data_IF_374990047588
#
_entry.id   IF_374990047588
#
_cell.length_a   1.000
_cell.length_b   1.000
_cell.length_c   1.000
_cell.angle_alpha   90.00
_cell.angle_beta   90.00
_cell.angle_gamma   90.00
#
_symmetry.space_group_name_H-M   'P 1'
#
loop_
_entity.id
_entity.type
_entity.pdbx_description
1 polymer ?
#
# COMPACT_ATOMS: atom_id res chain seq x y z
N UNK A 1 -24.26 14.86 -29.15
CA UNK A 1 -24.08 13.60 -28.65
C UNK A 1 -22.54 13.05 -28.60
N UNK A 2 -21.74 13.50 -27.80
CA UNK A 2 -20.06 13.77 -27.35
C UNK A 2 -20.45 13.78 -25.98
N UNK A 3 -21.04 14.64 -25.62
CA UNK A 3 -21.56 15.26 -24.29
C UNK A 3 -21.89 14.22 -23.07
N UNK A 4 -22.68 12.93 -23.45
CA UNK A 4 -23.25 12.04 -22.56
C UNK A 4 -22.75 10.77 -22.33
N UNK A 5 -21.44 10.67 -23.41
CA UNK A 5 -20.54 9.31 -22.87
C UNK A 5 -19.14 9.51 -22.11
N UNK A 6 -18.46 11.00 -21.60
CA UNK A 6 -18.31 11.61 -20.98
C UNK A 6 -18.72 11.61 -19.35
N UNK A 7 -19.89 11.51 -19.53
CA UNK A 7 -20.57 11.08 -17.87
C UNK A 7 -20.73 9.83 -17.43
N UNK A 8 -20.85 8.57 -18.35
CA UNK A 8 -20.77 7.45 -17.85
C UNK A 8 -18.98 6.79 -17.79
N UNK A 9 -18.48 7.32 -18.48
CA UNK A 9 -17.11 6.82 -18.13
C UNK A 9 -16.51 7.49 -16.45
N UNK A 10 -17.36 8.27 -16.08
CA UNK A 10 -16.91 9.28 -14.74
C UNK A 10 -17.52 7.99 -13.60
N UNK A 11 -18.19 7.47 -14.13
CA UNK A 11 -19.11 6.78 -13.19
C UNK A 11 -19.05 5.16 -12.64
N UNK A 12 -17.28 5.05 -12.82
CA UNK A 12 -16.21 3.84 -12.73
C UNK A 12 -15.79 4.04 -11.57
N UNK A 13 -15.81 4.94 -10.94
CA UNK A 13 -15.81 4.94 -9.65
C UNK A 13 -16.15 3.48 -8.72
N UNK A 14 -15.34 2.21 -9.07
CA UNK A 14 -15.57 1.30 -7.80
C UNK A 14 -15.65 1.43 -6.83
N UNK A 15 -16.53 1.68 -5.87
CA UNK A 15 -16.54 1.93 -4.63
C UNK A 15 -15.98 0.25 -3.79
N UNK A 16 -15.29 0.36 -3.83
CA UNK A 16 -13.97 -0.62 -3.09
C UNK A 16 -14.66 -0.51 -1.59
N UNK A 17 -15.79 -1.46 -1.51
CA UNK A 17 -15.99 -2.07 -0.58
C UNK A 17 -15.42 -2.15 0.79
N UNK A 18 -15.10 -1.09 1.52
CA UNK A 18 -13.54 -1.62 2.61
C UNK A 18 -13.98 -2.60 3.27
N UNK A 19 -13.29 -3.70 3.69
CA UNK A 19 -13.56 -4.77 4.05
C UNK A 19 -14.09 -4.48 5.81
N UNK A 20 -15.29 -5.06 6.24
CA UNK A 20 -15.74 -4.93 7.56
C UNK A 20 -14.69 -5.44 8.16
N UNK A 21 -13.20 -4.70 9.46
CA UNK A 21 -12.67 -5.10 9.87
C UNK A 21 -13.26 -5.61 11.07
N UNK A 22 -12.50 -6.79 11.32
CA UNK A 22 -13.59 -7.40 12.64
C UNK A 22 -12.37 -8.12 13.91
N UNK A 23 -12.53 -8.33 15.09
CA UNK A 23 -11.46 -8.53 15.81
C UNK A 23 -10.72 -7.97 16.18
N UNK A 24 -9.22 -8.44 16.38
CA UNK A 24 -7.97 -7.17 16.74
C UNK A 24 -7.66 -5.68 15.32
N UNK A 25 -8.57 -5.89 14.14
CA UNK A 25 -8.22 -4.63 12.97
C UNK A 25 -9.52 -3.84 13.52
N UNK A 26 -10.58 -4.24 14.06
CA UNK A 26 -11.49 -3.30 14.25
C UNK A 26 -10.81 -2.15 15.02
N UNK A 27 -9.64 -2.36 16.10
CA UNK A 27 -9.74 -1.23 17.30
C UNK A 27 -8.94 -0.10 16.43
N UNK A 28 -9.27 1.04 17.19
CA UNK A 28 -8.27 2.42 16.21
C UNK A 28 -6.92 2.57 16.79
N UNK A 29 -6.64 1.61 17.79
CA UNK A 29 -5.30 1.75 18.46
C UNK A 29 -5.22 -0.35 18.96
N UNK A 30 -3.88 -0.37 17.68
CA UNK A 30 -3.58 -1.57 17.79
C UNK A 30 -2.01 -2.18 18.49
N UNK A 31 -2.15 -3.29 19.81
CA UNK A 31 -1.32 -3.00 20.75
C UNK A 31 -0.17 -4.70 19.80
N UNK A 32 0.62 -4.20 19.93
CA UNK A 32 1.70 -5.51 18.87
C UNK A 32 1.62 -6.67 20.23
N UNK A 33 1.56 -6.89 21.53
CA UNK A 33 1.44 -7.90 21.93
C UNK A 33 -0.09 -8.45 22.17
N UNK A 34 -0.92 -8.07 21.91
CA UNK A 34 -2.34 -8.77 21.55
C UNK A 34 -2.13 -8.58 19.67
N UNK A 35 -1.10 -8.60 19.10
CA UNK A 35 -1.42 -8.64 17.04
C UNK A 35 -1.45 -10.49 17.08
N UNK A 36 -2.04 -10.59 16.75
CA UNK A 36 -2.42 -12.29 16.25
C UNK A 36 -1.40 -12.93 15.13
N UNK A 37 -0.55 -11.80 14.83
CA UNK A 37 0.73 -12.08 13.79
C UNK A 37 1.85 -12.19 14.58
N UNK A 38 2.10 -11.89 16.16
CA UNK A 38 3.16 -11.66 16.63
C UNK A 38 3.49 -13.24 17.21
N UNK A 39 4.96 -13.67 16.32
CA UNK A 39 5.44 -15.06 16.40
C UNK A 39 6.14 -15.28 17.67
N UNK A 40 6.71 -14.32 17.52
CA UNK A 40 8.29 -14.00 18.15
C UNK A 40 8.25 -12.62 19.31
N UNK A 41 8.80 -12.65 20.26
CA UNK A 41 8.97 -11.47 21.18
C UNK A 41 8.93 -10.35 20.86
N UNK A 42 8.40 -9.19 20.49
CA UNK A 42 8.75 -7.76 19.82
C UNK A 42 9.48 -7.12 21.08
N UNK A 43 10.70 -6.74 19.68
CA UNK A 43 12.11 -6.18 20.23
C UNK A 43 12.48 -4.63 20.44
N UNK A 44 10.71 -4.08 19.62
CA UNK A 44 11.51 -2.45 19.82
C UNK A 44 10.67 -2.14 20.46
N UNK A 45 10.81 -0.47 20.77
CA UNK A 45 10.43 0.57 21.60
C UNK A 45 8.85 0.74 21.07
N UNK A 46 8.43 0.72 19.96
CA UNK A 46 7.04 1.29 19.53
C UNK A 46 6.02 0.00 19.50
N UNK A 47 5.82 0.22 20.29
CA UNK A 47 4.33 -0.75 21.19
C UNK A 47 2.94 -0.56 20.37
N UNK A 48 2.50 0.72 19.64
CA UNK A 48 1.22 0.79 19.78
C UNK A 48 1.21 1.69 18.08
N UNK A 49 0.09 1.42 17.31
CA UNK A 49 -0.07 1.87 16.28
C UNK A 49 -1.64 2.48 16.60
N UNK A 50 -1.68 4.16 16.80
CA UNK A 50 -2.89 4.97 16.95
C UNK A 50 -3.13 5.68 15.61
N UNK A 51 -4.55 4.90 15.01
CA UNK A 51 -5.28 5.76 14.18
C UNK A 51 -6.06 6.79 14.51
N UNK A 52 -6.45 6.78 16.17
CA UNK A 52 -7.49 7.73 16.13
C UNK A 52 -6.75 8.91 16.39
N UNK A 53 -5.64 9.33 15.85
CA UNK A 53 -4.45 10.33 15.40
C UNK A 53 -5.22 10.75 13.99
N UNK A 54 -5.56 10.32 12.67
CA UNK A 54 -6.83 10.39 11.65
C UNK A 54 -8.25 11.18 12.00
N UNK A 55 -8.42 12.58 11.88
CA UNK A 55 -9.59 12.60 12.87
C UNK A 55 -10.80 12.15 11.41
N UNK A 56 -10.16 12.40 10.10
CA UNK A 56 -11.05 11.94 9.01
C UNK A 56 -11.41 10.37 9.31
N UNK A 57 -12.37 9.97 9.97
CA UNK A 57 -13.29 8.59 10.04
C UNK A 57 -12.61 7.78 8.15
N UNK A 58 -13.11 8.04 7.46
CA UNK A 58 -12.83 7.59 6.02
C UNK A 58 -11.96 7.00 5.46
N UNK A 59 -10.43 7.87 5.95
CA UNK A 59 -9.25 8.18 5.51
C UNK A 59 -8.50 6.70 6.70
N UNK A 60 -8.84 6.98 8.30
CA UNK A 60 -8.51 6.00 9.11
C UNK A 60 -9.21 5.22 8.54
N UNK A 61 -10.29 4.74 8.20
CA UNK A 61 -10.44 3.27 7.81
C UNK A 61 -9.70 2.59 6.64
N UNK A 62 -9.34 3.37 5.52
CA UNK A 62 -8.49 3.24 4.33
C UNK A 62 -7.00 2.89 4.92
N UNK A 63 -6.47 3.60 5.74
CA UNK A 63 -5.42 3.32 6.27
C UNK A 63 -5.26 1.93 6.76
N UNK A 64 -6.42 1.71 8.06
CA UNK A 64 -6.64 0.54 8.92
C UNK A 64 -6.76 -0.93 7.66
N UNK A 65 -6.90 -0.42 6.73
CA UNK A 65 -7.43 -1.70 5.74
C UNK A 65 -6.67 -2.15 4.82
N UNK A 66 -5.90 -1.20 4.32
CA UNK A 66 -3.98 -1.13 3.93
C UNK A 66 -2.90 -1.88 5.04
N UNK A 67 -2.73 -1.10 6.00
CA UNK A 67 -2.27 -1.97 6.86
C UNK A 67 -2.77 -3.51 7.23
N UNK A 68 -4.04 -3.79 7.26
CA UNK A 68 -4.20 -5.04 7.63
C UNK A 68 -3.84 -5.82 6.62
N UNK A 69 -4.78 -5.23 5.44
CA UNK A 69 -4.44 -6.32 4.25
C UNK A 69 -2.75 -6.62 4.01
N UNK A 70 -1.83 -5.37 4.36
CA UNK A 70 -0.55 -5.70 3.74
C UNK A 70 -0.19 -7.00 4.97
N UNK A 71 -0.41 -6.28 5.75
CA UNK A 71 -0.21 -7.55 7.19
C UNK A 71 -0.49 -8.87 6.61
N UNK A 72 -1.86 -9.50 6.42
CA UNK A 72 -2.39 -10.14 6.29
C UNK A 72 -2.17 -11.27 4.83
N UNK A 73 -1.62 -10.46 3.83
CA UNK A 73 -0.78 -10.71 2.78
C UNK A 73 0.58 -11.33 3.35
N UNK A 74 1.15 -11.39 4.17
CA UNK A 74 2.93 -11.08 4.21
C UNK A 74 3.14 -10.07 2.77
N UNK A 75 2.66 -9.20 2.90
CA UNK A 75 3.34 -7.97 1.96
C UNK A 75 4.18 -7.46 2.76
N UNK A 76 3.80 -6.88 3.91
CA UNK A 76 4.54 -6.18 4.93
C UNK A 76 5.42 -6.80 6.07
N UNK A 77 6.16 -6.95 6.91
CA UNK A 77 6.31 -7.39 8.06
C UNK A 77 6.03 -6.04 9.43
N UNK A 78 5.49 -6.29 10.80
CA UNK A 78 5.36 -5.90 11.47
C UNK A 78 5.81 -5.15 11.89
N UNK A 79 7.29 -5.07 12.06
CA UNK A 79 8.15 -3.72 11.89
C UNK A 79 7.73 -2.58 11.26
N UNK A 80 7.53 -2.76 9.86
CA UNK A 80 7.13 -1.99 8.46
C UNK A 80 5.87 -0.96 9.39
N UNK A 81 4.96 -1.99 10.04
CA UNK A 81 3.48 -0.62 10.19
C UNK A 81 4.09 -0.59 11.22
N UNK A 82 4.82 -0.63 12.28
CA UNK A 82 4.95 -0.11 13.70
C UNK A 82 5.70 0.87 13.76
N UNK A 83 7.28 0.35 13.51
CA UNK A 83 8.49 1.34 13.76
C UNK A 83 8.06 2.11 12.57
N UNK A 84 8.00 1.79 11.29
CA UNK A 84 7.94 2.15 10.05
C UNK A 84 6.87 3.51 9.80
N UNK A 85 5.80 3.01 9.75
CA UNK A 85 4.68 3.81 9.40
C UNK A 85 3.85 4.48 10.79
N UNK A 86 3.34 4.01 11.64
CA UNK A 86 2.69 4.00 12.69
C UNK A 86 2.91 4.96 13.34
N UNK A 87 4.32 5.54 13.94
CA UNK A 87 5.13 6.83 14.59
C UNK A 87 4.42 7.65 13.56
N UNK A 88 4.46 7.86 12.26
CA UNK A 88 4.15 8.72 11.85
C UNK A 88 2.86 9.55 11.48
N UNK A 89 1.98 8.75 11.98
CA UNK A 89 0.35 9.16 11.88
C UNK A 89 0.02 10.36 12.57
N UNK A 90 0.60 10.39 13.57
CA UNK A 90 0.17 11.35 13.82
C UNK A 90 0.57 12.90 13.65
N UNK A 91 1.66 12.89 12.76
CA UNK A 91 1.85 13.89 12.16
C UNK A 91 1.20 14.16 10.49
N UNK A 92 0.95 12.67 9.78
CA UNK A 92 -0.13 12.71 8.99
C UNK A 92 -1.29 13.11 9.48
N UNK A 93 -1.44 12.90 10.37
CA UNK A 93 -3.60 13.56 10.76
C UNK A 93 -3.24 15.26 10.89
N UNK A 94 -2.09 15.79 11.42
CA UNK A 94 -1.74 16.60 11.84
C UNK A 94 -1.86 17.45 10.34
N UNK A 95 -1.23 17.47 9.46
CA UNK A 95 -1.06 17.28 8.29
C UNK A 95 -2.40 17.31 7.43
N UNK A 96 -2.80 16.25 7.06
CA UNK A 96 -3.98 15.97 6.67
C UNK A 96 -5.17 17.21 7.11
N UNK A 97 -5.67 17.67 8.56
CA UNK A 97 -6.48 18.13 8.65
C UNK A 97 -6.09 19.60 8.77
N UNK A 98 -5.12 20.06 8.43
CA UNK A 98 -4.30 21.20 8.31
C UNK A 98 -4.89 21.54 6.65
N UNK A 99 -3.80 20.87 5.56
CA UNK A 99 -3.84 20.86 4.18
C UNK A 99 -5.03 20.35 3.27
N UNK A 100 -5.51 19.36 4.05
CA UNK A 100 -7.42 18.94 3.03
C UNK A 100 -8.36 18.55 4.30
N UNK A 101 -8.08 19.65 4.45
CA UNK A 101 -9.93 19.62 5.82
C UNK A 101 -10.95 18.73 5.68
N UNK A 102 -11.38 19.29 4.37
CA UNK A 102 -12.37 18.31 3.23
C UNK A 102 -12.60 17.37 2.28
N UNK A 103 -10.84 16.29 2.46
CA UNK A 103 -11.03 15.24 1.71
C UNK A 103 -12.08 14.40 2.25
N UNK A 104 -12.70 13.46 1.40
CA UNK A 104 -13.75 12.75 1.45
C UNK A 104 -13.03 10.85 1.21
N UNK A 105 -11.94 10.83 0.55
CA UNK A 105 -11.01 9.39 0.50
C UNK A 105 -9.52 9.85 0.18
N UNK A 106 -8.95 8.92 0.63
CA UNK A 106 -6.95 9.23 0.42
C UNK A 106 -7.23 9.59 -1.27
N UNK A 107 -7.97 8.58 -1.64
CA UNK A 107 -7.78 8.97 -3.37
C UNK A 107 -7.72 10.54 -4.19
N UNK A 108 -8.32 11.42 -3.63
CA UNK A 108 -8.66 12.90 -3.51
C UNK A 108 -7.26 13.71 -3.53
N UNK A 109 -6.56 12.78 -2.39
CA UNK A 109 -5.03 13.40 -2.55
C UNK A 109 -4.03 13.68 -4.00
N UNK A 110 -3.31 14.73 -4.57
CA UNK A 110 -2.39 14.73 -5.06
C UNK A 110 -0.68 14.29 -4.43
N UNK A 111 0.09 13.14 -5.69
CA UNK A 111 0.55 12.46 -5.26
C UNK A 111 1.58 13.39 -5.01
N UNK A 112 2.44 13.59 -5.73
CA UNK A 112 3.47 14.57 -6.24
C UNK A 112 3.49 15.86 -5.41
N UNK A 113 2.53 16.43 -5.86
CA UNK A 113 2.22 18.26 -4.91
C UNK A 113 2.15 18.40 -3.21
N UNK A 114 1.43 17.02 -3.01
CA UNK A 114 1.25 16.43 -1.45
C UNK A 114 2.38 16.08 -0.71
N UNK A 115 3.10 15.35 -1.81
CA UNK A 115 4.65 14.70 -1.08
C UNK A 115 5.82 16.09 -1.27
N UNK A 116 5.50 17.19 -1.72
CA UNK A 116 6.53 17.88 -1.91
C UNK A 116 5.68 18.76 -0.25
N UNK A 117 4.39 18.88 -0.37
CA UNK A 117 4.16 19.84 0.93
C UNK A 117 4.09 19.07 2.39
N UNK A 118 3.85 17.76 2.40
CA UNK A 118 4.05 16.81 3.34
C UNK A 118 5.62 16.60 3.68
N UNK A 119 6.46 16.94 3.16
CA UNK A 119 7.72 16.98 3.56
C UNK A 119 8.55 18.33 4.18
N UNK A 120 7.84 19.38 3.09
CA UNK A 120 7.78 20.56 4.02
C UNK A 120 7.27 20.96 5.02
N UNK A 121 6.00 20.38 5.28
CA UNK A 121 5.23 20.50 6.64
C UNK A 121 6.16 19.87 7.84
N UNK A 122 6.80 18.45 7.78
CA UNK A 122 7.62 17.89 8.38
C UNK A 122 9.05 18.84 8.87
N UNK A 123 9.69 19.38 7.97
CA UNK A 123 10.52 20.33 7.94
C UNK A 123 10.49 21.31 8.70
N UNK A 124 9.23 22.40 8.74
CA UNK A 124 8.64 23.20 9.45
C UNK A 124 8.95 22.32 11.29
N UNK A 125 8.33 21.00 11.33
CA UNK A 125 8.24 20.56 12.46
C UNK A 125 9.95 20.28 13.12
N UNK A 126 10.91 20.96 12.30
CA UNK A 126 12.09 20.48 12.33
C UNK A 126 12.75 18.76 12.58
N UNK A 127 11.53 18.16 11.70
CA UNK A 127 11.92 16.97 11.73
C UNK A 127 13.07 16.48 10.58
N UNK A 128 13.99 15.43 10.31
CA UNK A 128 14.91 14.86 9.83
C UNK A 128 13.69 14.15 8.11
N UNK A 129 14.42 14.52 7.29
CA UNK A 129 13.18 13.38 6.01
C UNK A 129 13.72 12.03 6.36
N UNK A 130 12.51 11.56 6.13
CA UNK A 130 12.50 9.78 6.35
C UNK A 130 11.88 9.20 5.30
N UNK A 131 12.42 8.43 4.75
CA UNK A 131 11.92 7.85 3.46
C UNK A 131 10.86 7.02 4.08
N UNK A 132 10.33 6.09 5.12
CA UNK A 132 8.82 5.38 5.34
C UNK A 132 8.26 6.64 5.19
N UNK A 133 8.20 8.03 6.10
CA UNK A 133 7.44 8.89 6.01
C UNK A 133 6.92 8.98 4.39
N UNK A 134 7.67 9.32 3.36
CA UNK A 134 7.11 9.52 1.89
C UNK A 134 6.55 8.60 1.80
N UNK A 135 7.13 6.96 1.48
CA UNK A 135 6.30 5.99 1.13
C UNK A 135 5.00 5.51 1.99
N UNK A 136 4.67 6.10 3.31
CA UNK A 136 3.59 6.25 4.01
C UNK A 136 2.84 7.22 3.21
N UNK A 137 3.39 8.10 2.69
CA UNK A 137 2.42 8.89 1.86
C UNK A 137 1.82 8.28 0.55
N UNK A 138 2.51 8.14 -0.34
CA UNK A 138 2.84 7.48 -1.40
C UNK A 138 1.66 6.38 -1.02
N UNK A 139 1.70 5.52 -0.28
CA UNK A 139 0.66 4.25 -0.12
C UNK A 139 -0.35 4.75 0.05
N UNK A 140 -0.47 5.76 0.76
CA UNK A 140 -2.24 6.59 1.09
C UNK A 140 -2.71 6.90 -0.18
N UNK A 141 -2.14 7.68 -1.00
CA UNK A 141 -2.65 8.21 -2.17
C UNK A 141 -3.16 7.24 -3.27
N UNK A 142 -2.01 6.14 -2.92
CA UNK A 142 -2.52 4.95 -3.83
C UNK A 142 -3.89 3.47 -3.49
N UNK A 143 -4.30 3.87 -2.42
CA UNK A 143 -5.25 3.15 -1.52
C UNK A 143 -6.36 2.87 -2.57
N UNK A 144 -6.46 3.56 -3.29
CA UNK A 144 -7.88 3.28 -4.52
C UNK A 144 -7.07 2.86 -6.22
N UNK A 145 -5.98 3.10 -6.20
CA UNK A 145 -5.43 2.79 -7.40
C UNK A 145 -4.42 1.21 -7.60
N UNK A 146 -5.45 0.30 -6.67
CA UNK A 146 -4.88 -1.44 -6.44
C UNK A 146 -5.31 -1.76 -7.98
N UNK A 147 -4.31 -2.42 -8.64
CA UNK A 147 -4.70 -3.19 -10.07
C UNK A 147 -5.36 -4.55 -9.64
N UNK A 148 -6.96 -4.56 -9.77
CA UNK A 148 -7.47 -5.53 -9.04
C UNK A 148 -7.62 -7.02 -10.04
N UNK A 149 -7.04 -6.56 -11.61
CA UNK A 149 -6.60 -7.79 -12.14
C UNK A 149 -6.27 -9.23 -12.13
N UNK A 150 -6.23 -10.31 -12.42
CA UNK A 150 -5.18 -11.64 -11.89
C UNK A 150 -3.86 -10.96 -12.10
N UNK A 151 -3.12 -11.72 -11.20
CA UNK A 151 -2.06 -11.59 -10.90
C UNK A 151 -0.93 -11.36 -12.06
N UNK A 152 -1.48 -12.61 -13.07
CA UNK A 152 -0.73 -12.64 -14.52
C UNK A 152 -1.10 -11.32 -15.39
N UNK A 153 -2.52 -10.97 -15.34
CA UNK A 153 -2.57 -10.07 -16.02
C UNK A 153 -2.38 -8.21 -15.88
N UNK A 154 -1.47 -8.61 -14.56
CA UNK A 154 -0.79 -7.22 -14.40
C UNK A 154 0.48 -7.12 -14.98
N UNK A 155 1.06 -5.56 -15.43
CA UNK A 155 2.45 -5.43 -15.48
C UNK A 155 3.00 -5.91 -14.81
N UNK A 156 2.86 -5.90 -13.30
CA UNK A 156 3.42 -6.36 -11.88
C UNK A 156 3.04 -7.67 -11.60
N UNK A 157 4.28 -8.56 -11.32
CA UNK A 157 3.24 -9.64 -10.92
C UNK A 157 4.05 -9.48 -9.60
N UNK A 158 3.65 -9.53 -8.22
CA UNK A 158 3.77 -10.32 -6.94
C UNK A 158 3.88 -11.97 -6.49
N UNK A 159 5.52 -12.21 -6.54
CA UNK A 159 5.12 -13.86 -7.19
C UNK A 159 4.33 -14.36 -5.85
N UNK A 160 4.25 -13.74 -4.34
CA UNK A 160 3.47 -14.46 -3.05
C UNK A 160 2.03 -14.42 -3.81
N UNK A 161 1.62 -14.03 -4.77
CA UNK A 161 0.46 -14.40 -5.11
C UNK A 161 0.18 -15.47 -6.15
N UNK A 162 1.33 -15.46 -6.89
CA UNK A 162 1.22 -16.49 -8.24
C UNK A 162 0.98 -18.05 -7.63
N UNK A 163 1.04 -18.20 -6.15
CA UNK A 163 0.56 -19.88 -6.08
C UNK A 163 1.77 -20.64 -6.35
N UNK A 164 3.03 -19.77 -6.57
CA UNK A 164 4.27 -20.95 -7.17
C UNK A 164 5.08 -20.67 -5.40
N UNK A 165 6.09 -21.77 -5.72
CA UNK A 165 7.35 -21.80 -4.55
C UNK A 165 8.23 -21.06 -4.81
N UNK A 166 8.58 -20.18 -3.92
CA UNK A 166 9.77 -19.01 -4.32
C UNK A 166 10.62 -18.55 -2.63
N UNK A 167 11.43 -18.41 -3.47
CA UNK A 167 12.43 -18.04 -1.93
C UNK A 167 12.23 -16.95 -1.15
N UNK A 168 11.82 -17.17 0.44
CA UNK A 168 11.62 -16.39 1.48
C UNK A 168 12.62 -15.52 2.00
N UNK A 169 13.77 -15.31 1.59
CA UNK A 169 14.87 -15.40 2.49
C UNK A 169 15.00 -13.76 1.32
N UNK A 170 14.61 -13.62 0.03
CA UNK A 170 14.61 -12.99 -0.49
C UNK A 170 14.14 -11.64 -0.35
N UNK A 171 13.96 -10.24 -0.51
CA UNK A 171 13.40 -9.13 -0.34
C UNK A 171 12.35 -8.78 -1.61
N UNK A 172 12.79 -9.25 -2.85
CA UNK A 172 12.63 -8.61 -4.29
C UNK A 172 11.33 -10.01 -4.47
N UNK A 173 10.30 -9.46 -4.64
CA UNK A 173 8.92 -10.12 -4.50
C UNK A 173 8.10 -10.12 -5.93
N UNK A 174 9.05 -8.67 -6.60
CA UNK A 174 8.58 -8.34 -7.72
C UNK A 174 8.66 -8.56 -9.31
N UNK A 175 7.94 -9.11 -9.95
CA UNK A 175 8.31 -9.02 -11.58
C UNK A 175 8.22 -7.98 -11.59
N UNK A 176 8.55 -6.64 -12.65
CA UNK A 176 8.09 -5.35 -13.37
C UNK A 176 8.68 -5.73 -15.02
N UNK A 177 6.97 -5.89 -15.28
CA UNK A 177 7.21 -5.66 -16.47
C UNK A 177 6.96 -4.32 -17.64
N UNK A 178 6.62 -2.59 -16.32
CA UNK A 178 6.03 -1.79 -16.91
C UNK A 178 6.90 -0.99 -17.74
N UNK A 179 8.50 -1.59 -17.50
CA UNK A 179 9.80 -1.02 -17.65
C UNK A 179 10.08 -1.51 -19.43
N UNK A 180 9.29 -2.48 -19.48
CA UNK A 180 9.34 -2.79 -21.43
C UNK A 180 8.74 -2.07 -22.04
N UNK A 181 8.88 -1.20 -22.93
CA UNK A 181 8.12 -0.07 -23.93
C UNK A 181 7.16 -0.58 -24.75
N UNK A 182 7.85 -1.71 -25.69
CA UNK A 182 6.89 -2.48 -26.95
C UNK A 182 5.81 -3.21 -26.33
N UNK A 183 4.51 -3.03 -26.38
CA UNK A 183 3.43 -4.00 -25.68
C UNK A 183 3.57 -5.27 -26.25
N UNK A 184 3.81 -5.92 -27.41
CA UNK A 184 4.14 -6.89 -28.14
C UNK A 184 4.76 -7.66 -27.51
N UNK A 185 6.02 -6.95 -27.38
CA UNK A 185 6.96 -7.86 -26.57
C UNK A 185 7.25 -8.09 -25.00
N UNK A 186 6.18 -7.25 -24.54
CA UNK A 186 5.64 -7.14 -23.08
C UNK A 186 4.80 -8.45 -22.86
N UNK A 187 4.09 -8.58 -23.76
CA UNK A 187 2.80 -9.53 -23.77
C UNK A 187 4.04 -11.23 -23.95
N UNK A 188 4.99 -11.33 -24.68
CA UNK A 188 6.29 -12.07 -25.37
C UNK A 188 6.72 -12.62 -23.61
N UNK A 189 7.15 -11.48 -23.47
CA UNK A 189 7.73 -11.85 -21.75
C UNK A 189 7.47 -12.63 -20.49
N UNK A 190 6.16 -11.74 -20.67
CA UNK A 190 5.01 -12.16 -19.92
C UNK A 190 5.07 -13.64 -19.91
N UNK A 191 4.45 -14.11 -21.13
CA UNK A 191 3.92 -15.06 -21.24
C UNK A 191 5.43 -16.80 -21.07
N UNK A 192 6.40 -16.42 -22.07
CA UNK A 192 7.81 -16.77 -21.50
C UNK A 192 8.09 -17.33 -20.01
N UNK A 193 7.97 -15.92 -19.00
CA UNK A 193 7.82 -15.64 -17.52
C UNK A 193 7.34 -16.86 -16.86
N UNK A 194 5.92 -16.50 -17.67
CA UNK A 194 4.41 -17.80 -16.96
C UNK A 194 5.47 -19.45 -16.93
N UNK A 195 5.70 -19.41 -18.14
CA UNK A 195 6.04 -20.98 -18.74
C UNK A 195 7.22 -21.13 -18.07
N UNK A 196 8.37 -20.24 -17.67
CA UNK A 196 10.25 -20.64 -16.59
C UNK A 196 9.11 -20.81 -15.46
N UNK A 197 8.60 -19.98 -14.57
CA UNK A 197 7.74 -19.93 -12.79
C UNK A 197 7.08 -20.76 -13.09
N UNK A 198 6.41 -22.17 -14.35
CA UNK A 198 5.87 -23.44 -14.12
C UNK A 198 6.70 -24.25 -14.08
N UNK A 199 7.82 -24.40 -14.52
CA UNK A 199 9.07 -25.04 -14.94
C UNK A 199 10.09 -25.25 -14.05
N UNK A 200 10.22 -23.88 -13.50
CA UNK A 200 11.55 -23.92 -12.77
C UNK A 200 11.22 -22.50 -11.71
N UNK A 201 11.92 -22.04 -10.73
CA UNK A 201 11.75 -21.61 -9.73
C UNK A 201 12.52 -20.41 -10.27
N UNK A 202 11.51 -19.31 -9.09
CA UNK A 202 12.15 -18.30 -9.44
C UNK A 202 12.92 -17.49 -9.73
N UNK A 203 14.31 -17.89 -9.02
CA UNK A 203 15.30 -17.50 -9.45
C UNK A 203 15.72 -17.08 -10.69
N UNK A 204 15.31 -17.86 -11.83
CA UNK A 204 15.63 -17.83 -12.71
C UNK A 204 15.04 -16.81 -14.25
N UNK A 205 14.16 -16.33 -13.08
CA UNK A 205 13.21 -14.93 -13.97
C UNK A 205 13.58 -13.46 -13.32
N UNK A 206 14.35 -13.38 -12.95
CA UNK A 206 14.80 -11.98 -11.84
C UNK A 206 16.56 -11.78 -12.79
N UNK A 207 16.49 -11.90 -13.92
CA UNK A 207 17.94 -11.74 -14.33
C UNK A 207 18.03 -10.02 -15.24
#
# INVERSE_FOLDING_TARGET
>A
MKFHEQHLLNQRSSQKKLMQLTGYWADDIWDIHSCPLLKSPWRYTHRYVRFDSLANVQVRQEVKNLFSQKLLADDWRLSTVWIGYGRHLKNLGQFLDREYPYIRSSNELPVEEGLMRWRTFRAQLGLRSDQRADSLWQHLCQIGHEDLRDEYQKDCWDVRRLGIEFNRSKTNYQLRFCDIPQDKFRILVKRFAKIQLSRNSFSYVQA
#
